data_IF_772377002594
#
_entry.id   IF_772377002594
#
_cell.length_a   1.000
_cell.length_b   1.000
_cell.length_c   1.000
_cell.angle_alpha   90.00
_cell.angle_beta   90.00
_cell.angle_gamma   90.00
#
_symmetry.space_group_name_H-M   'P 1'
#
loop_
_entity.id
_entity.type
_entity.pdbx_description
1 polymer ?
#
# COMPACT_ATOMS: atom_id res chain seq x y z
N UNK A 1 -8.16 10.32 6.70
CA UNK A 1 -8.82 9.59 6.25
C UNK A 1 -8.35 9.11 4.71
N UNK A 2 -7.68 7.97 4.80
CA UNK A 2 -6.90 7.68 3.67
C UNK A 2 -8.20 6.79 2.33
N UNK A 3 -8.08 6.77 1.23
CA UNK A 3 -8.83 6.52 0.49
C UNK A 3 -8.88 5.10 0.42
N UNK A 4 -10.28 4.16 0.35
CA UNK A 4 -10.35 3.04 0.44
C UNK A 4 -11.06 2.98 -1.13
N UNK A 5 -10.08 1.66 -2.04
CA UNK A 5 -9.97 1.53 -3.77
C UNK A 5 -10.88 0.38 -3.93
N UNK A 6 -10.66 -0.60 -2.78
CA UNK A 6 -10.84 -1.83 -2.69
C UNK A 6 -10.81 -2.23 -1.05
N UNK A 7 -11.62 -3.53 -0.92
CA UNK A 7 -11.53 -3.93 0.24
C UNK A 7 -11.92 -5.69 -0.18
N UNK A 8 -11.39 -6.61 0.87
CA UNK A 8 -11.98 -7.91 1.08
C UNK A 8 -10.98 -8.81 2.39
N UNK A 9 -11.77 -9.17 2.71
CA UNK A 9 -11.01 -10.40 3.91
C UNK A 9 -9.65 -10.33 3.66
N UNK A 10 -8.80 -10.40 2.34
CA UNK A 10 -7.61 -10.77 2.60
C UNK A 10 -6.81 -9.28 2.44
N UNK A 11 -7.39 -8.39 1.58
CA UNK A 11 -6.56 -7.10 1.10
C UNK A 11 -7.40 -5.88 1.37
N UNK A 12 -6.33 -5.02 1.40
CA UNK A 12 -7.77 -3.43 1.21
C UNK A 12 -6.35 -2.56 0.19
N UNK A 13 -7.06 -2.47 -0.94
CA UNK A 13 -6.20 -1.21 -1.81
C UNK A 13 -6.87 0.38 -1.31
N UNK A 14 -5.51 1.14 -0.77
CA UNK A 14 -5.72 2.62 -0.54
C UNK A 14 -5.36 2.89 -1.63
N UNK A 15 -6.03 4.49 -1.65
CA UNK A 15 -5.28 5.21 -2.68
C UNK A 15 -4.44 6.02 -2.03
N UNK A 16 -3.44 6.25 -1.97
CA UNK A 16 -2.01 6.52 -1.19
C UNK A 16 -2.03 8.49 -1.46
N UNK A 17 -1.87 9.36 -1.23
CA UNK A 17 -1.93 10.46 -1.72
C UNK A 17 -0.11 10.44 -2.04
N UNK A 18 0.22 11.31 -2.72
CA UNK A 18 1.76 11.65 -2.83
C UNK A 18 2.34 12.56 -1.58
N UNK A 19 3.51 12.76 -0.18
CA UNK A 19 3.57 12.89 0.17
C UNK A 19 3.67 12.28 1.59
N UNK A 20 2.97 11.52 1.23
CA UNK A 20 2.62 10.35 2.59
C UNK A 20 3.84 9.13 2.21
N UNK A 21 4.53 8.93 3.04
CA UNK A 21 5.57 7.71 3.07
C UNK A 21 5.07 6.24 3.43
N UNK A 22 5.11 5.18 2.24
CA UNK A 22 5.00 3.89 2.61
C UNK A 22 4.68 3.23 4.02
N UNK A 23 6.16 3.21 4.69
CA UNK A 23 6.43 2.20 5.86
C UNK A 23 7.14 3.12 6.17
N UNK A 24 7.58 3.03 7.99
CA UNK A 24 7.94 3.52 9.16
C UNK A 24 9.99 3.95 8.25
N UNK A 25 10.22 4.53 8.84
CA UNK A 25 11.77 5.02 8.05
C UNK A 25 12.26 6.28 9.62
N UNK A 26 13.57 6.63 9.05
CA UNK A 26 14.19 7.55 10.27
C UNK A 26 13.56 8.70 9.83
N UNK A 27 13.06 9.57 11.35
CA UNK A 27 12.33 10.61 11.05
C UNK A 27 10.96 11.47 10.40
N UNK A 28 10.71 9.72 10.06
CA UNK A 28 9.05 9.79 9.15
C UNK A 28 8.13 9.44 10.52
N UNK A 29 7.17 10.85 10.35
CA UNK A 29 5.52 10.75 10.95
C UNK A 29 5.11 9.94 10.86
N UNK A 30 3.83 10.22 10.12
CA UNK A 30 2.63 9.32 10.18
C UNK A 30 3.12 8.96 8.43
N UNK A 31 2.73 7.06 8.28
CA UNK A 31 2.90 6.48 7.25
C UNK A 31 1.28 6.09 6.64
N UNK A 32 1.54 5.07 5.57
CA UNK A 32 0.20 4.84 4.82
C UNK A 32 -0.34 3.64 6.12
N UNK A 33 0.78 2.61 6.36
CA UNK A 33 0.82 1.90 7.53
C UNK A 33 0.10 2.03 8.88
N UNK A 34 0.60 2.95 9.22
CA UNK A 34 -0.06 4.10 10.92
C UNK A 34 -1.08 4.36 10.42
N UNK A 35 -1.36 4.96 8.90
CA UNK A 35 -3.15 5.66 8.76
C UNK A 35 -3.82 4.52 8.83
N UNK A 36 -3.45 2.93 8.03
CA UNK A 36 -4.59 2.26 7.77
C UNK A 36 -4.84 1.71 8.99
N UNK A 37 -3.62 1.11 10.31
CA UNK A 37 -3.85 0.22 10.94
C UNK A 37 -4.97 1.50 11.91
N UNK A 38 -4.77 2.76 12.08
CA UNK A 38 -5.16 3.58 12.76
C UNK A 38 -6.98 4.00 12.45
N UNK A 39 -7.06 4.17 11.38
CA UNK A 39 -8.24 4.01 10.79
C UNK A 39 -9.17 2.53 10.83
N UNK A 40 -8.41 1.72 10.34
CA UNK A 40 -9.31 0.60 9.91
C UNK A 40 -9.09 -0.63 10.97
N UNK A 41 -8.54 0.01 11.98
CA UNK A 41 -8.26 -0.97 13.10
C UNK A 41 -7.83 -2.18 13.22
N UNK A 42 -6.91 -2.91 11.94
CA UNK A 42 -6.32 -3.87 11.72
C UNK A 42 -4.68 -3.27 11.53
N UNK A 43 -3.89 -4.43 12.12
CA UNK A 43 -2.31 -4.12 11.66
C UNK A 43 -1.81 -4.37 10.22
N UNK A 44 -1.91 -3.73 9.20
CA UNK A 44 -1.49 -3.77 7.82
C UNK A 44 -0.50 -4.21 7.26
N UNK A 45 -0.37 -5.47 6.43
CA UNK A 45 0.80 -5.93 5.64
C UNK A 45 1.15 -5.41 4.20
N UNK A 46 2.77 -4.78 4.31
CA UNK A 46 2.52 -4.38 2.86
C UNK A 46 2.74 -5.38 1.80
N UNK A 47 2.03 -5.29 0.98
CA UNK A 47 2.42 -6.46 -0.13
C UNK A 47 3.50 -5.82 -1.09
N UNK A 48 3.36 -4.59 -1.33
CA UNK A 48 5.01 -3.67 -1.71
C UNK A 48 4.63 -1.88 -1.67
N UNK A 49 5.27 -1.21 -1.71
CA UNK A 49 5.32 0.17 -1.90
C UNK A 49 5.84 0.86 -2.86
N UNK A 50 4.74 2.36 -2.48
CA UNK A 50 5.56 3.36 -3.52
C UNK A 50 5.97 4.47 -2.63
N UNK A 51 6.75 4.95 -3.59
CA UNK A 51 7.99 6.49 -2.98
C UNK A 51 7.40 7.63 -3.07
N UNK A 52 7.78 7.71 -1.14
CA UNK A 52 6.41 9.28 -0.75
C UNK A 52 6.19 9.94 -1.64
N UNK A 53 6.55 10.49 -2.79
CA UNK A 53 6.27 11.62 -4.03
C UNK A 53 4.85 10.59 -4.43
N UNK A 54 4.80 9.68 -5.20
CA UNK A 54 4.47 8.58 -6.26
C UNK A 54 3.11 8.41 -5.04
N UNK A 55 2.03 8.93 -6.01
CA UNK A 55 0.67 8.75 -5.44
C UNK A 55 -0.28 7.13 -6.48
N UNK A 56 -1.29 6.78 -5.33
CA UNK A 56 -2.30 5.74 -6.27
C UNK A 56 -1.96 4.90 -5.64
N UNK A 57 -2.72 3.85 -6.36
CA UNK A 57 -3.10 2.59 -5.41
C UNK A 57 -1.98 1.24 -4.80
N UNK A 58 -2.28 1.07 -3.75
CA UNK A 58 -1.51 0.22 -2.86
C UNK A 58 -1.86 -0.84 -2.37
N UNK A 59 -1.66 -1.77 -2.40
CA UNK A 59 -1.68 -3.13 -1.43
C UNK A 59 -1.33 -3.10 -0.23
N UNK A 60 -2.24 -3.30 0.23
CA UNK A 60 -1.88 -3.64 2.28
C UNK A 60 -2.76 -5.21 2.32
N UNK A 61 -1.84 -6.23 2.87
CA UNK A 61 -3.11 -7.41 3.56
C UNK A 61 -3.25 -7.44 4.95
N UNK A 62 -4.10 -7.87 5.14
CA UNK A 62 -5.08 -8.01 6.45
C UNK A 62 -3.81 -9.10 7.09
N UNK A 63 -3.50 -10.14 6.69
CA UNK A 63 -2.72 -10.96 7.42
C UNK A 63 -1.54 -11.26 6.79
N UNK A 64 -0.96 -12.00 7.23
CA UNK A 64 0.36 -12.28 6.92
C UNK A 64 0.83 -13.42 5.75
N UNK A 65 -0.25 -14.48 5.91
CA UNK A 65 -0.27 -15.06 4.65
C UNK A 65 -1.02 -14.58 3.00
N UNK A 66 -1.75 -13.51 3.22
CA UNK A 66 -2.32 -12.74 2.73
C UNK A 66 -1.11 -12.07 1.93
N UNK A 67 -0.33 -11.14 3.03
CA UNK A 67 0.72 -10.62 2.44
C UNK A 67 1.74 -11.93 1.54
N UNK A 68 2.26 -13.00 1.71
CA UNK A 68 2.94 -13.61 1.09
C UNK A 68 2.48 -14.07 -0.60
N UNK A 69 1.17 -14.28 0.05
CA UNK A 69 0.84 -15.06 -2.06
C UNK A 69 0.61 -13.63 -2.55
N UNK A 70 0.31 -12.62 -2.15
CA UNK A 70 0.63 -11.08 -2.99
C UNK A 70 1.60 -10.71 -3.47
N UNK A 71 2.40 -11.16 -2.72
CA UNK A 71 4.29 -10.67 -2.70
C UNK A 71 4.51 -11.56 -3.91
N UNK A 72 4.23 -12.81 -3.97
CA UNK A 72 4.57 -13.34 -4.71
C UNK A 72 3.88 -13.33 -6.06
N UNK A 73 2.31 -13.21 -6.24
CA UNK A 73 1.92 -12.57 -7.38
C UNK A 73 3.08 -11.29 -8.05
N UNK A 74 2.97 -10.66 -7.28
CA UNK A 74 4.13 -9.90 -7.89
C UNK A 74 5.39 -10.27 -7.88
N UNK A 75 6.08 -10.80 -7.77
CA UNK A 75 7.29 -11.57 -8.16
C UNK A 75 7.24 -12.05 -9.39
N UNK A 76 5.97 -12.90 -9.55
CA UNK A 76 5.80 -13.57 -10.58
C UNK A 76 5.24 -13.13 -11.71
N UNK A 77 5.07 -11.42 -11.80
CA UNK A 77 4.55 -10.88 -12.99
C UNK A 77 3.42 -11.03 -12.89
N UNK A 78 2.75 -11.81 -12.22
CA UNK A 78 1.00 -11.60 -12.47
C UNK A 78 0.26 -10.99 -12.07
N UNK A 79 0.51 -9.47 -11.40
CA UNK A 79 -0.19 -8.49 -11.24
C UNK A 79 0.63 -7.18 -12.44
N UNK A 80 -0.32 -6.84 -13.07
CA UNK A 80 0.07 -5.88 -13.90
C UNK A 80 -0.30 -4.66 -13.23
N UNK A 81 0.91 -3.50 -12.97
CA UNK A 81 0.76 -1.99 -12.74
C UNK A 81 1.12 -1.22 -13.69
N UNK A 82 0.38 -0.12 -13.87
CA UNK A 82 0.23 0.81 -14.83
C UNK A 82 0.41 2.17 -13.94
N UNK A 83 1.48 3.28 -14.39
CA UNK A 83 2.06 4.60 -13.90
C UNK A 83 1.75 5.51 -14.93
N UNK A 84 1.53 6.52 -14.43
CA UNK A 84 1.03 7.78 -15.78
C UNK A 84 2.00 8.52 -14.96
N UNK A 85 3.20 9.28 -15.54
CA UNK A 85 4.11 10.07 -15.83
C UNK A 85 4.26 11.52 -16.10
N UNK A 86 4.08 12.33 -16.38
CA UNK A 86 4.68 13.60 -17.42
C UNK A 86 6.34 13.80 -17.34
N UNK A 87 7.03 13.39 -18.66
CA UNK A 87 7.98 13.47 -18.67
C UNK A 87 8.62 14.66 -19.76
N UNK A 88 9.95 15.52 -19.42
CA UNK A 88 10.18 16.83 -20.02
C UNK A 88 11.09 15.75 -21.47
#
# INVERSE_FOLDING_TARGET
MIGILFENDDVVVVDKPSGLPSQPGEGVGSTVLSVVEAELGFKPFPVHRLDKETAGCMILARNAAAAAAWSELLAERGIGKFYRAVCA
#
